data_IF_236419701479
#
_entry.id   IF_236419701479
#
_cell.length_a   1.000
_cell.length_b   1.000
_cell.length_c   1.000
_cell.angle_alpha   90.00
_cell.angle_beta   90.00
_cell.angle_gamma   90.00
#
_symmetry.space_group_name_H-M   'P 1'
#
loop_
_entity.id
_entity.type
_entity.pdbx_description
1 polymer ?
#
# COMPACT_ATOMS: atom_id res chain seq x y z
N UNK A 1 -8.81 -10.84 41.78
CA UNK A 1 -8.96 -12.00 42.28
C UNK A 1 -8.37 -12.62 41.58
N UNK A 2 -6.29 -12.99 41.91
CA UNK A 2 -5.76 -13.54 41.37
C UNK A 2 -5.72 -14.79 41.44
N UNK A 3 -6.18 -15.59 40.16
CA UNK A 3 -5.96 -16.93 40.07
C UNK A 3 -4.07 -17.67 40.24
N UNK A 4 -4.06 -17.50 41.54
CA UNK A 4 -2.93 -18.04 41.80
C UNK A 4 -2.90 -19.18 40.66
N UNK A 5 -2.12 -19.68 39.43
CA UNK A 5 -2.24 -21.08 38.61
C UNK A 5 -1.63 -22.35 39.74
N UNK A 6 -2.08 -23.13 40.55
CA UNK A 6 -1.36 -23.84 41.27
C UNK A 6 -1.04 -24.81 40.04
N UNK A 7 0.10 -25.30 40.48
CA UNK A 7 1.07 -26.23 39.41
C UNK A 7 0.27 -27.39 39.74
N UNK A 8 -0.42 -28.33 40.56
CA UNK A 8 -0.66 -29.33 41.17
C UNK A 8 -1.89 -29.60 39.84
N UNK A 9 -2.41 -28.52 39.34
CA UNK A 9 -3.64 -28.68 38.48
C UNK A 9 -3.10 -29.14 36.57
N UNK A 10 -1.52 -29.17 36.84
CA UNK A 10 -1.08 -29.20 35.20
C UNK A 10 -0.75 -31.05 35.18
N UNK A 11 -1.88 -31.98 34.79
CA UNK A 11 -1.77 -33.10 34.69
C UNK A 11 -0.02 -33.26 33.37
N UNK A 12 0.65 -33.86 34.21
CA UNK A 12 1.99 -34.26 33.18
C UNK A 12 1.93 -35.50 32.89
N UNK A 13 1.08 -36.27 33.18
CA UNK A 13 1.22 -38.07 33.26
C UNK A 13 1.20 -38.25 32.14
N UNK A 14 2.31 -38.42 31.45
CA UNK A 14 2.14 -38.28 29.83
C UNK A 14 2.05 -40.65 29.38
N UNK A 15 2.08 -41.24 30.90
CA UNK A 15 2.09 -42.33 30.85
C UNK A 15 0.69 -43.49 30.80
N UNK A 16 -0.26 -42.37 30.89
CA UNK A 16 -1.60 -43.11 30.64
C UNK A 16 -2.05 -43.27 29.23
N UNK A 17 -1.40 -42.42 28.40
CA UNK A 17 -1.85 -41.94 26.73
C UNK A 17 -0.87 -42.22 26.06
N UNK A 18 0.49 -43.05 26.27
CA UNK A 18 2.04 -43.01 25.48
C UNK A 18 1.81 -43.16 23.76
N UNK A 19 0.59 -43.73 23.86
CA UNK A 19 0.47 -44.11 21.98
C UNK A 19 -0.06 -42.99 21.45
N UNK A 20 -1.09 -41.91 22.27
CA UNK A 20 -1.59 -40.89 21.36
C UNK A 20 -0.65 -40.16 21.09
N UNK A 21 0.23 -40.05 22.55
CA UNK A 21 1.54 -38.56 22.80
C UNK A 21 2.82 -38.73 21.73
N UNK A 22 2.85 -40.03 21.22
CA UNK A 22 3.84 -40.62 20.74
C UNK A 22 3.59 -40.51 19.22
N UNK A 23 2.28 -40.49 18.75
CA UNK A 23 1.65 -39.85 17.55
C UNK A 23 1.76 -39.14 17.46
N UNK A 24 1.46 -37.48 18.32
CA UNK A 24 1.41 -36.38 18.05
C UNK A 24 2.66 -35.58 18.19
N UNK A 25 3.52 -36.44 19.03
CA UNK A 25 4.81 -36.37 18.63
C UNK A 25 5.84 -36.18 17.43
N UNK A 26 5.24 -37.59 16.74
CA UNK A 26 5.55 -37.93 15.37
C UNK A 26 4.96 -37.00 14.04
N UNK A 27 3.59 -36.31 14.90
CA UNK A 27 2.85 -35.59 13.74
C UNK A 27 3.69 -33.88 14.02
N UNK A 28 4.03 -33.75 15.01
CA UNK A 28 4.81 -32.64 15.15
C UNK A 28 6.33 -32.51 14.10
N UNK A 29 6.74 -33.57 14.42
CA UNK A 29 8.24 -33.79 13.92
C UNK A 29 7.80 -34.32 12.15
N UNK A 30 7.16 -34.75 11.72
CA UNK A 30 6.38 -34.90 10.20
C UNK A 30 6.45 -33.26 9.90
N UNK A 31 5.56 -32.38 10.70
CA UNK A 31 5.32 -31.44 10.54
C UNK A 31 6.53 -30.96 10.51
N UNK A 32 7.76 -30.44 11.18
CA UNK A 32 8.59 -29.68 11.19
C UNK A 32 10.02 -30.22 9.79
N UNK A 33 9.88 -31.38 9.19
CA UNK A 33 10.42 -32.10 8.29
C UNK A 33 9.50 -31.83 7.04
N UNK A 34 8.35 -31.25 7.11
CA UNK A 34 7.62 -31.14 5.93
C UNK A 34 8.11 -29.45 5.33
N UNK A 35 8.19 -28.71 6.70
CA UNK A 35 8.34 -27.14 6.64
C UNK A 35 9.57 -27.41 5.67
N UNK A 36 10.69 -27.88 6.91
CA UNK A 36 12.21 -27.56 6.04
C UNK A 36 12.26 -27.50 4.55
N UNK A 37 11.27 -28.92 4.00
CA UNK A 37 11.29 -29.40 2.71
C UNK A 37 10.54 -28.18 1.71
N UNK A 38 9.30 -28.09 2.56
CA UNK A 38 8.13 -26.78 1.69
C UNK A 38 9.33 -25.56 1.65
N UNK A 39 9.92 -25.00 2.30
CA UNK A 39 10.93 -23.52 2.73
C UNK A 39 12.15 -24.23 1.17
N UNK A 40 12.75 -25.31 1.27
CA UNK A 40 13.62 -25.14 0.34
C UNK A 40 12.79 -25.48 -0.92
N UNK A 41 12.02 -25.94 -1.60
CA UNK A 41 11.17 -26.28 -2.68
C UNK A 41 10.85 -24.67 -2.87
N UNK A 42 10.15 -23.79 -2.18
CA UNK A 42 9.74 -22.58 -2.35
C UNK A 42 10.82 -21.60 -2.48
N UNK A 43 11.87 -21.78 -2.21
CA UNK A 43 13.44 -20.58 -2.47
C UNK A 43 13.50 -21.57 -4.41
N UNK A 44 13.77 -22.62 -4.17
CA UNK A 44 13.55 -23.24 -5.59
C UNK A 44 12.76 -22.61 -6.85
N UNK A 45 11.68 -22.69 -6.37
CA UNK A 45 10.10 -22.45 -7.52
C UNK A 45 10.36 -20.82 -7.91
N UNK A 46 10.51 -19.76 -6.36
CA UNK A 46 10.47 -18.60 -6.68
C UNK A 46 12.00 -18.72 -7.95
N UNK A 47 12.82 -19.10 -7.43
CA UNK A 47 14.14 -19.06 -8.22
C UNK A 47 14.03 -19.30 -9.80
N UNK A 48 13.08 -20.38 -10.01
CA UNK A 48 12.78 -20.76 -11.41
C UNK A 48 11.54 -19.77 -11.60
N UNK A 49 11.19 -19.10 -11.21
CA UNK A 49 9.87 -18.35 -11.64
C UNK A 49 10.42 -16.81 -12.24
N UNK A 50 11.63 -16.42 -11.37
CA UNK A 50 12.13 -15.41 -11.76
C UNK A 50 12.84 -15.59 -13.30
N UNK A 51 13.32 -16.84 -13.06
CA UNK A 51 14.40 -17.95 -14.33
C UNK A 51 13.13 -17.66 -15.25
N UNK A 52 11.96 -17.85 -15.13
CA UNK A 52 11.27 -18.34 -16.23
C UNK A 52 10.65 -16.74 -16.88
N UNK A 53 10.57 -15.70 -15.98
CA UNK A 53 9.90 -14.56 -16.16
C UNK A 53 11.33 -13.82 -17.10
N UNK A 54 12.42 -14.13 -16.47
CA UNK A 54 13.82 -13.56 -17.54
C UNK A 54 14.14 -14.42 -18.80
N UNK A 55 13.30 -15.34 -19.25
CA UNK A 55 13.39 -15.97 -20.20
C UNK A 55 12.58 -15.53 -20.97
N UNK A 56 11.23 -15.46 -20.78
CA UNK A 56 10.13 -14.92 -21.19
C UNK A 56 10.25 -13.42 -22.40
N UNK A 57 9.73 -13.87 -23.59
CA UNK A 57 9.97 -12.91 -24.65
C UNK A 57 8.72 -11.77 -24.09
N UNK A 58 8.91 -10.23 -24.47
CA UNK A 58 8.13 -9.51 -24.37
C UNK A 58 6.54 -9.85 -24.50
N UNK A 59 6.52 -10.38 -25.64
CA UNK A 59 4.68 -10.51 -26.19
C UNK A 59 4.15 -11.83 -25.20
N UNK A 60 4.83 -13.00 -24.90
CA UNK A 60 4.75 -13.59 -23.52
C UNK A 60 4.24 -13.07 -22.33
N UNK A 61 5.72 -12.02 -21.98
CA UNK A 61 4.91 -11.43 -20.73
C UNK A 61 3.76 -10.25 -20.86
N UNK A 62 3.32 -9.65 -22.01
CA UNK A 62 2.32 -8.88 -22.00
C UNK A 62 1.29 -9.85 -21.97
N UNK A 63 1.07 -11.22 -22.40
CA UNK A 63 0.07 -12.06 -22.17
C UNK A 63 -0.06 -12.53 -20.99
N UNK A 64 0.78 -12.83 -20.61
CA UNK A 64 1.16 -13.30 -19.12
C UNK A 64 0.39 -12.42 -17.70
N UNK A 65 1.05 -11.38 -17.85
CA UNK A 65 0.48 -10.23 -17.65
C UNK A 65 -1.03 -10.06 -17.67
N UNK A 66 -1.68 -10.26 -18.56
CA UNK A 66 -3.34 -9.67 -19.11
C UNK A 66 -3.77 -10.90 -18.95
N UNK A 67 -3.50 -12.15 -18.67
CA UNK A 67 -4.32 -13.58 -17.83
C UNK A 67 -4.05 -13.46 -16.23
N UNK A 68 -2.79 -13.30 -15.67
CA UNK A 68 -3.02 -12.91 -14.19
C UNK A 68 -2.68 -11.58 -13.74
N UNK A 69 -4.10 -10.65 -13.84
CA UNK A 69 -3.97 -9.96 -13.75
C UNK A 69 -3.66 -9.10 -12.53
N UNK A 70 -2.26 -8.27 -11.94
CA UNK A 70 -2.88 -8.02 -10.32
C UNK A 70 -3.94 -7.50 -9.96
N UNK A 71 -3.98 -7.92 -8.36
CA UNK A 71 -5.17 -7.33 -7.76
C UNK A 71 -5.22 -5.97 -7.22
N UNK A 72 -6.60 -4.93 -7.95
CA UNK A 72 -6.39 -3.88 -8.08
C UNK A 72 -6.12 -3.39 -6.32
N UNK A 73 -5.40 -2.38 -6.50
CA UNK A 73 -5.34 -1.84 -4.73
C UNK A 73 -6.62 -0.83 -4.54
N UNK A 74 -6.67 -1.11 -3.10
CA UNK A 74 -7.89 -0.60 -2.24
C UNK A 74 -7.96 1.06 -3.12
N UNK A 75 -9.64 1.22 -3.06
CA UNK A 75 -9.61 2.53 -3.64
C UNK A 75 -8.98 3.74 -2.07
N UNK A 76 -8.37 4.42 -2.89
CA UNK A 76 -7.69 5.46 -1.89
C UNK A 76 -8.73 6.69 -1.70
N UNK A 77 -8.93 6.34 -0.26
CA UNK A 77 -9.52 7.61 0.27
C UNK A 77 -9.51 8.99 -0.36
N UNK A 78 -10.77 9.69 0.50
CA UNK A 78 -10.25 11.27 0.07
C UNK A 78 -9.95 11.96 0.91
N UNK A 79 -9.21 12.78 0.81
CA UNK A 79 -8.43 13.00 1.70
C UNK A 79 -9.52 14.59 2.29
N UNK A 80 -9.18 15.63 3.09
CA UNK A 80 -10.37 16.85 3.27
C UNK A 80 -8.85 17.49 2.74
N UNK A 81 -9.99 18.80 2.86
CA UNK A 81 -9.06 20.18 2.73
C UNK A 81 -7.86 20.27 4.04
N UNK A 82 -6.67 20.22 4.06
CA UNK A 82 -4.83 20.73 4.65
C UNK A 82 -5.10 19.57 5.87
N UNK A 83 -6.06 18.59 5.86
CA UNK A 83 -6.01 17.29 6.61
C UNK A 83 -4.33 16.81 7.02
N UNK A 84 -4.16 16.42 8.26
CA UNK A 84 -2.49 15.84 8.39
C UNK A 84 -2.55 14.55 7.97
N UNK A 85 -1.23 13.97 7.32
CA UNK A 85 -0.85 12.59 6.91
C UNK A 85 -0.18 12.16 8.10
N UNK A 86 -0.52 11.28 8.77
CA UNK A 86 -0.24 10.01 9.20
C UNK A 86 0.79 8.84 8.52
N UNK A 87 1.95 8.77 8.76
CA UNK A 87 2.67 7.61 7.91
C UNK A 87 2.54 6.04 9.07
N UNK A 88 1.93 5.13 8.16
CA UNK A 88 1.51 4.30 8.79
C UNK A 88 3.02 3.54 8.99
N UNK A 89 3.90 4.27 9.31
CA UNK A 89 5.51 3.40 9.77
C UNK A 89 6.33 2.85 8.55
N UNK A 90 7.08 2.04 8.38
CA UNK A 90 7.32 1.85 7.45
C UNK A 90 8.12 -0.34 7.76
N UNK A 91 7.96 -0.16 9.46
CA UNK A 91 8.38 -1.55 9.78
C UNK A 91 7.24 -2.32 10.20
N UNK A 92 7.13 -3.18 10.05
CA UNK A 92 5.78 -4.70 10.52
C UNK A 92 4.45 -4.64 9.60
N UNK A 93 4.88 -3.78 8.62
CA UNK A 93 3.62 -3.59 7.51
C UNK A 93 3.59 -5.28 7.01
N UNK A 94 4.42 -5.68 6.93
CA UNK A 94 4.16 -7.31 6.12
C UNK A 94 4.52 -7.88 7.51
N UNK A 95 3.76 -9.37 7.08
CA UNK A 95 4.33 -10.60 7.89
C UNK A 95 5.81 -10.47 7.93
N UNK A 96 6.31 -10.89 9.48
CA UNK A 96 7.65 -11.35 9.47
C UNK A 96 8.21 -12.50 8.36
N UNK A 97 9.20 -12.21 7.60
CA UNK A 97 9.85 -13.21 6.51
C UNK A 97 10.70 -14.54 7.72
N UNK A 98 10.09 -14.21 8.67
CA UNK A 98 10.95 -15.46 9.48
C UNK A 98 9.67 -16.79 9.90
N UNK A 99 10.10 -17.81 9.71
CA UNK A 99 9.31 -19.17 9.35
C UNK A 99 9.07 -19.64 10.58
N UNK A 100 9.32 -19.10 11.60
CA UNK A 100 8.80 -19.41 13.10
C UNK A 100 7.67 -19.08 13.47
N UNK A 101 7.02 -18.09 12.68
CA UNK A 101 5.77 -16.90 12.49
C UNK A 101 6.05 -15.87 14.43
N UNK A 102 7.13 -15.65 14.38
CA UNK A 102 7.12 -15.42 16.03
C UNK A 102 6.61 -13.71 16.13
N UNK A 103 6.35 -13.32 15.12
CA UNK A 103 5.60 -11.67 14.89
C UNK A 103 4.87 -11.92 13.69
N UNK A 104 3.63 -12.03 14.26
CA UNK A 104 2.58 -12.07 12.95
C UNK A 104 2.05 -10.61 12.50
N UNK A 105 1.91 -10.49 11.48
CA UNK A 105 1.01 -9.16 11.05
C UNK A 105 0.13 -8.76 12.15
N UNK A 106 0.25 -7.61 12.64
CA UNK A 106 -0.67 -6.91 13.53
C UNK A 106 -1.89 -6.79 12.51
N UNK A 107 -2.60 -7.05 12.64
CA UNK A 107 -4.60 -6.14 12.20
C UNK A 107 -4.53 -4.91 12.43
N UNK A 108 -3.52 -4.07 13.13
CA UNK A 108 -3.57 -2.68 13.39
C UNK A 108 -3.30 -2.26 12.44
N UNK A 109 -2.17 -2.28 11.33
CA UNK A 109 -1.70 -2.24 10.53
C UNK A 109 -2.69 -1.95 8.99
N UNK A 110 -3.84 -2.77 9.20
CA UNK A 110 -5.03 -2.89 8.05
C UNK A 110 -6.11 -1.76 8.57
N UNK A 111 -5.90 -0.81 9.68
CA UNK A 111 -6.94 -0.16 10.15
C UNK A 111 -7.13 1.25 8.77
N UNK A 112 -7.97 2.20 8.54
CA UNK A 112 -7.90 3.23 8.25
C UNK A 112 -7.03 4.28 8.70
N UNK A 113 -6.19 4.60 8.26
CA UNK A 113 -5.43 5.94 8.74
C UNK A 113 -5.27 7.02 7.72
N UNK A 114 -6.38 7.20 7.06
CA UNK A 114 -6.79 8.05 6.49
C UNK A 114 -7.93 8.99 6.64
N UNK A 115 -8.45 8.62 7.66
CA UNK A 115 -9.36 9.66 8.54
C UNK A 115 -8.98 10.52 9.17
N UNK A 116 -9.92 11.16 9.23
CA UNK A 116 -9.76 12.48 9.87
C UNK A 116 -9.61 12.77 11.26
N UNK A 117 -8.60 12.85 11.92
CA UNK A 117 -8.47 13.31 13.22
C UNK A 117 -8.22 14.38 13.97
N UNK A 118 -9.05 14.63 15.25
CA UNK A 118 -9.08 16.41 15.90
C UNK A 118 -9.80 16.89 15.35
N UNK A 119 -8.69 18.15 15.15
CA UNK A 119 -8.84 19.05 14.37
C UNK A 119 -9.37 19.26 12.76
N UNK A 120 -9.21 18.10 12.09
CA UNK A 120 -9.61 17.91 10.97
C UNK A 120 -10.90 17.39 10.92
N UNK A 121 -11.44 16.99 11.77
CA UNK A 121 -13.08 16.35 11.95
C UNK A 121 -13.51 18.53 11.11
N UNK A 122 -13.31 19.17 10.90
CA UNK A 122 -14.01 20.31 10.76
C UNK A 122 -13.38 20.94 9.28
N UNK A 123 -14.70 21.27 8.38
CA UNK A 123 -14.42 21.45 7.17
C UNK A 123 -13.66 22.91 6.63
N UNK A 124 -11.86 22.42 6.86
CA UNK A 124 -11.44 24.03 6.77
C UNK A 124 -11.45 24.61 5.07
N UNK A 125 -12.15 24.34 4.40
CA UNK A 125 -12.82 25.21 3.19
C UNK A 125 -13.66 26.36 3.48
N UNK A 126 -14.26 26.71 4.59
CA UNK A 126 -15.18 27.64 5.18
C UNK A 126 -14.66 28.65 5.77
N UNK A 127 -13.30 27.89 6.03
CA UNK A 127 -12.33 29.22 6.86
C UNK A 127 -11.88 30.82 5.73
N UNK A 128 -11.53 31.77 5.93
CA UNK A 128 -11.49 32.74 5.45
C UNK A 128 -10.20 32.53 4.92
N UNK A 129 -9.58 33.02 3.66
CA UNK A 129 -8.01 32.43 2.95
C UNK A 129 -7.16 32.48 3.44
N UNK A 130 -7.35 33.74 4.79
CA UNK A 130 -5.96 33.86 5.36
C UNK A 130 -5.56 32.74 6.93
N UNK A 131 -6.57 32.28 6.72
CA UNK A 131 -6.34 31.55 7.81
C UNK A 131 -6.17 29.81 7.18
N UNK A 132 -7.12 29.85 5.96
CA UNK A 132 -6.60 28.80 5.00
C UNK A 132 -5.24 28.17 5.16
N UNK A 133 -4.36 28.27 6.17
CA UNK A 133 -3.21 27.63 6.09
C UNK A 133 -2.28 27.25 7.34
N UNK A 134 -1.36 26.31 6.99
CA UNK A 134 -1.48 25.22 8.03
C UNK A 134 -0.36 25.92 8.95
N UNK A 135 -0.95 25.90 10.39
CA UNK A 135 -0.54 26.57 11.63
C UNK A 135 -0.31 28.24 11.82
N UNK A 136 -1.91 28.21 11.01
CA UNK A 136 -2.24 29.80 11.68
C UNK A 136 -1.81 30.41 13.13
N UNK A 137 -0.93 31.16 12.92
CA UNK A 137 -0.52 32.27 14.25
C UNK A 137 0.85 31.63 14.41
N UNK A 138 1.44 30.92 13.98
CA UNK A 138 2.84 30.42 14.33
C UNK A 138 3.94 30.91 13.23
N UNK A 139 5.53 31.26 14.27
CA UNK A 139 6.37 31.69 12.33
C UNK A 139 6.94 30.77 11.90
N UNK A 140 7.80 30.88 11.00
CA UNK A 140 8.55 29.96 10.05
C UNK A 140 7.31 29.21 9.12
N UNK A 141 6.54 30.16 9.00
CA UNK A 141 5.45 29.83 7.82
C UNK A 141 6.04 29.69 6.50
N UNK A 142 6.21 28.86 5.44
CA UNK A 142 6.61 28.93 3.99
C UNK A 142 5.44 29.73 3.36
N UNK A 143 6.41 30.16 1.98
CA UNK A 143 5.13 30.69 1.33
C UNK A 143 4.40 29.93 0.41
N UNK A 144 4.89 28.84 -0.20
CA UNK A 144 4.36 27.86 -0.83
C UNK A 144 3.24 26.90 0.28
N UNK A 145 2.11 26.72 -0.34
CA UNK A 145 1.11 26.06 0.49
C UNK A 145 0.87 24.99 -0.23
N UNK A 146 0.25 24.47 -1.28
CA UNK A 146 -0.44 23.17 -1.33
C UNK A 146 0.18 22.70 -3.34
N UNK A 147 0.30 22.15 -3.76
CA UNK A 147 1.15 21.73 -4.95
C UNK A 147 -0.27 22.37 -5.87
N UNK A 148 -1.44 22.07 -5.63
CA UNK A 148 -2.62 22.63 -6.64
C UNK A 148 -2.50 24.55 -6.99
N UNK A 149 -2.34 24.87 -5.65
CA UNK A 149 -2.40 26.47 -6.10
C UNK A 149 -1.03 26.69 -6.35
N UNK A 150 0.06 26.21 -6.27
CA UNK A 150 1.21 26.47 -6.69
C UNK A 150 1.71 25.78 -7.97
N UNK A 151 0.74 25.46 -8.51
CA UNK A 151 0.89 24.86 -10.18
C UNK A 151 0.62 26.14 -11.25
N UNK A 152 1.64 26.41 -11.84
CA UNK A 152 1.30 27.20 -12.75
C UNK A 152 1.10 26.12 -14.27
N UNK A 153 0.80 25.06 -14.27
CA UNK A 153 0.50 24.77 -15.86
C UNK A 153 -0.77 25.42 -16.35
N UNK A 154 -0.68 26.22 -17.75
CA UNK A 154 -1.48 26.51 -18.52
C UNK A 154 -2.23 25.89 -19.27
N UNK A 155 -2.90 25.37 -18.83
CA UNK A 155 -4.02 24.54 -19.57
C UNK A 155 -4.37 25.35 -20.82
N UNK A 156 -4.73 26.13 -21.26
CA UNK A 156 -5.38 27.31 -22.14
C UNK A 156 -4.10 27.41 -23.07
N UNK A 157 -3.02 26.84 -23.29
CA UNK A 157 -1.68 26.63 -24.43
C UNK A 157 -2.25 25.79 -24.98
N UNK A 158 -1.93 26.02 -26.46
CA UNK A 158 -1.96 25.27 -27.87
C UNK A 158 -0.64 24.33 -27.54
N UNK A 159 0.07 24.06 -26.73
CA UNK A 159 0.55 22.49 -25.93
C UNK A 159 0.28 21.76 -25.28
N UNK A 160 -0.53 22.35 -24.75
CA UNK A 160 -1.62 21.46 -23.71
C UNK A 160 -2.80 21.03 -24.47
N UNK A 161 -3.51 21.05 -25.17
CA UNK A 161 -4.11 20.08 -25.89
C UNK A 161 -4.14 19.05 -26.78
N UNK A 162 -4.77 17.95 -26.79
CA UNK A 162 -4.47 16.46 -27.22
C UNK A 162 -4.59 16.92 -28.87
N UNK A 163 -3.99 18.31 -29.38
CA UNK A 163 -4.88 18.21 -31.29
C UNK A 163 -3.93 17.22 -31.90
N UNK A 164 -3.85 17.32 -33.09
CA UNK A 164 -3.24 16.10 -34.43
C UNK A 164 -1.87 16.96 -34.66
N UNK A 165 -2.15 18.73 -34.14
CA UNK A 165 -0.70 18.94 -34.43
C UNK A 165 0.45 18.85 -33.49
N UNK A 166 -0.29 18.51 -32.26
CA UNK A 166 0.83 17.87 -31.42
C UNK A 166 1.29 16.34 -31.63
N UNK A 167 0.59 15.44 -31.61
CA UNK A 167 0.74 14.13 -32.24
C UNK A 167 2.00 14.41 -33.19
N UNK A 168 1.77 15.27 -34.45
CA UNK A 168 2.96 15.42 -35.27
C UNK A 168 4.67 16.31 -35.07
N UNK A 169 3.97 16.67 -34.03
CA UNK A 169 4.93 17.37 -33.13
C UNK A 169 6.15 16.17 -32.31
N UNK A 170 5.01 15.66 -31.75
CA UNK A 170 5.45 14.55 -30.68
C UNK A 170 6.20 13.48 -31.78
N UNK A 171 5.67 13.26 -32.74
CA UNK A 171 6.43 11.98 -33.67
C UNK A 171 7.92 12.66 -34.53
N UNK A 172 7.96 14.02 -34.66
CA UNK A 172 8.90 14.66 -35.24
C UNK A 172 10.19 14.59 -33.92
N UNK A 173 9.60 14.63 -32.45
CA UNK A 173 10.51 15.01 -31.24
C UNK A 173 11.27 13.58 -30.70
N UNK A 174 12.08 13.01 -31.27
CA UNK A 174 12.51 11.61 -30.56
C UNK A 174 12.79 11.35 -28.94
N UNK A 175 11.61 11.83 -28.11
CA UNK A 175 11.35 11.48 -26.65
C UNK A 175 9.92 11.14 -25.70
N UNK A 176 9.46 12.09 -26.14
CA UNK A 176 7.96 12.64 -26.21
C UNK A 176 6.68 11.89 -26.40
N UNK A 177 6.37 10.49 -26.06
CA UNK A 177 5.23 9.94 -26.69
C UNK A 177 4.47 9.55 -25.64
N UNK A 178 4.47 9.95 -24.22
CA UNK A 178 3.62 10.32 -23.43
C UNK A 178 2.32 11.63 -23.67
N UNK A 179 1.36 11.22 -23.18
CA UNK A 179 0.37 12.37 -23.32
C UNK A 179 0.25 13.08 -22.16
N UNK A 180 0.70 14.68 -22.17
CA UNK A 180 0.30 15.31 -21.00
C UNK A 180 -1.12 15.74 -21.03
N UNK A 181 -1.75 14.91 -19.79
CA UNK A 181 -3.06 14.63 -19.75
C UNK A 181 -2.98 15.77 -18.35
N UNK A 182 -4.19 16.43 -18.16
CA UNK A 182 -4.25 17.22 -17.08
C UNK A 182 -4.30 16.21 -15.62
N UNK A 183 -3.37 16.40 -14.55
CA UNK A 183 -3.55 15.25 -13.52
C UNK A 183 -5.04 15.32 -13.05
N UNK A 184 -6.05 13.96 -13.47
CA UNK A 184 -7.03 13.55 -13.26
C UNK A 184 -7.22 13.57 -11.49
N UNK A 185 -7.21 15.12 -10.90
CA UNK A 185 -7.85 15.29 -9.76
C UNK A 185 -9.17 14.25 -9.71
N UNK A 186 -8.96 13.20 -8.30
CA UNK A 186 -9.67 12.16 -7.64
C UNK A 186 -11.04 12.48 -8.59
N UNK A 187 -11.83 12.59 -9.38
CA UNK A 187 -13.54 12.78 -10.21
C UNK A 187 -13.68 14.01 -9.43
N UNK A 188 -13.15 14.89 -9.07
CA UNK A 188 -13.84 16.24 -7.96
C UNK A 188 -13.10 17.44 -8.18
N UNK A 189 -12.53 17.60 -9.11
CA UNK A 189 -13.00 18.75 -9.80
C UNK A 189 -14.01 19.19 -10.25
N UNK A 190 -14.94 19.95 -9.75
CA UNK A 190 -16.23 20.08 -10.44
C UNK A 190 -16.14 21.61 -11.12
N UNK A 191 -15.99 21.68 -12.28
CA UNK A 191 -16.00 22.81 -13.56
C UNK A 191 -16.30 23.89 -12.49
N UNK A 192 -16.10 25.06 -12.40
CA UNK A 192 -16.87 26.51 -11.84
C UNK A 192 -16.84 27.18 -12.65
N UNK A 193 -16.67 26.51 -14.29
CA UNK A 193 -16.81 27.24 -15.27
C UNK A 193 -18.51 26.53 -16.34
N UNK A 194 -19.67 25.92 -15.44
CA UNK A 194 -20.97 26.51 -16.33
C UNK A 194 -21.52 27.42 -15.38
N UNK A 195 -22.13 28.35 -16.35
CA UNK A 195 -22.83 29.96 -16.29
C UNK A 195 -24.43 29.15 -16.83
#
# INVERSE_FOLDING_TARGET
MELEANIEDVDTDDELNEAEEYEAWKAREIARIKRDREEREAMIKEREEIEKVRNMTEEERREWERKNPKPAPPPKQKWRFMQKYYHKGAFFQTDADDPAATAGAQNIYHRDFSAPTGDDKMDKTILPKVMQVKHFGRSGRTKWTHLVNEDTTDWNNPWTYNDPLRAKYNAKMAAVNVPIAKPKGSKKLKDWEMK
#
